data_IF_185370998013
#
_entry.id   IF_185370998013
#
_cell.length_a   1.000
_cell.length_b   1.000
_cell.length_c   1.000
_cell.angle_alpha   90.00
_cell.angle_beta   90.00
_cell.angle_gamma   90.00
#
_symmetry.space_group_name_H-M   'P 1'
#
loop_
_entity.id
_entity.type
_entity.pdbx_description
1 polymer ?
#
# COMPACT_ATOMS: atom_id res chain seq x y z
N UNK A 1 48.60 -14.91 -66.05
CA UNK A 1 48.24 -15.81 -65.05
C UNK A 1 47.10 -14.46 -64.52
N UNK A 2 46.13 -14.84 -63.98
CA UNK A 2 45.01 -14.18 -63.42
C UNK A 2 44.78 -14.65 -62.07
N UNK A 3 45.27 -13.72 -61.20
CA UNK A 3 45.24 -13.85 -59.99
C UNK A 3 43.77 -13.57 -59.29
N UNK A 4 43.32 -14.56 -59.31
CA UNK A 4 41.41 -14.64 -58.65
C UNK A 4 41.64 -14.18 -56.97
N UNK A 5 41.33 -13.13 -56.75
CA UNK A 5 40.89 -13.13 -55.36
C UNK A 5 39.82 -13.37 -54.42
N UNK A 6 39.66 -14.64 -53.75
CA UNK A 6 38.40 -15.07 -53.17
C UNK A 6 38.43 -14.30 -51.72
N UNK A 7 37.11 -13.58 -52.21
CA UNK A 7 37.00 -13.05 -50.58
C UNK A 7 36.26 -13.69 -50.08
N UNK A 8 37.36 -14.65 -48.63
CA UNK A 8 36.31 -15.60 -47.73
C UNK A 8 35.49 -14.78 -46.60
N UNK A 9 34.49 -15.29 -46.71
CA UNK A 9 33.57 -14.18 -46.20
C UNK A 9 33.80 -14.69 -44.24
N UNK A 10 34.46 -13.93 -43.07
CA UNK A 10 34.52 -14.14 -42.23
C UNK A 10 33.50 -13.64 -41.40
N UNK A 11 32.79 -14.86 -40.86
CA UNK A 11 31.72 -15.01 -39.93
C UNK A 11 32.58 -15.01 -38.61
N UNK A 12 31.89 -13.45 -38.08
CA UNK A 12 32.10 -12.71 -36.99
C UNK A 12 30.49 -13.01 -36.36
N UNK A 13 31.44 -14.19 -35.20
CA UNK A 13 30.43 -14.63 -34.29
C UNK A 13 30.36 -13.27 -33.15
N UNK A 14 29.36 -12.68 -33.43
CA UNK A 14 28.88 -11.74 -31.63
C UNK A 14 28.24 -12.80 -31.22
N UNK A 15 28.82 -12.84 -30.10
CA UNK A 15 28.26 -13.31 -28.82
C UNK A 15 27.02 -12.66 -28.88
N UNK A 16 25.65 -13.09 -28.59
CA UNK A 16 24.43 -12.77 -28.17
C UNK A 16 24.77 -12.04 -27.00
N UNK A 17 24.46 -11.34 -26.10
CA UNK A 17 24.22 -10.62 -24.86
C UNK A 17 22.91 -11.44 -24.45
N UNK A 18 23.63 -12.65 -23.86
CA UNK A 18 21.87 -13.27 -23.59
C UNK A 18 21.61 -12.59 -22.19
N UNK A 19 20.44 -11.65 -22.17
CA UNK A 19 19.77 -11.02 -20.99
C UNK A 19 19.95 -12.00 -19.98
N UNK A 20 20.69 -11.38 -18.52
CA UNK A 20 20.61 -12.77 -17.40
C UNK A 20 19.25 -13.08 -16.72
N UNK A 21 19.49 -14.29 -16.71
CA UNK A 21 17.85 -14.38 -16.52
C UNK A 21 17.75 -13.88 -15.31
N UNK A 22 16.60 -14.25 -15.20
CA UNK A 22 15.35 -13.52 -14.16
C UNK A 22 16.21 -14.58 -12.61
N UNK A 23 16.49 -13.66 -11.55
CA UNK A 23 17.15 -14.10 -10.30
C UNK A 23 15.89 -13.27 -9.01
N UNK A 24 15.43 -14.42 -8.13
CA UNK A 24 14.82 -13.39 -7.39
C UNK A 24 15.14 -12.57 -6.65
N UNK A 25 14.73 -11.46 -5.96
CA UNK A 25 15.37 -10.53 -5.14
C UNK A 25 14.22 -9.41 -4.28
N UNK A 26 14.52 -8.74 -3.77
CA UNK A 26 13.68 -8.15 -2.54
C UNK A 26 14.57 -6.95 -1.65
N UNK A 27 13.74 -6.13 -0.72
CA UNK A 27 13.73 -5.43 -0.27
C UNK A 27 13.67 -5.62 1.15
N UNK A 28 14.33 -4.88 2.20
CA UNK A 28 13.57 -4.31 3.51
C UNK A 28 14.04 -2.92 3.97
N UNK A 29 12.80 -2.36 4.34
CA UNK A 29 12.51 -1.15 5.24
C UNK A 29 12.48 -0.95 5.82
N UNK A 30 13.03 -0.54 6.51
CA UNK A 30 13.01 -0.25 8.27
C UNK A 30 12.65 1.56 8.40
N UNK A 31 11.63 1.84 8.90
CA UNK A 31 11.12 3.38 9.48
C UNK A 31 10.81 3.57 11.22
N UNK A 32 11.27 4.62 11.48
CA UNK A 32 11.05 4.27 13.13
C UNK A 32 10.20 6.13 12.38
N UNK A 33 9.07 6.02 13.47
CA UNK A 33 8.66 7.13 13.27
C UNK A 33 8.69 7.94 14.87
N UNK A 34 8.56 8.97 15.37
CA UNK A 34 8.32 9.35 16.75
C UNK A 34 7.28 10.43 16.64
N UNK A 35 6.50 10.25 17.44
CA UNK A 35 4.93 11.42 17.33
C UNK A 35 5.38 11.93 18.55
N UNK A 36 6.04 13.11 18.90
CA UNK A 36 6.06 14.38 19.85
C UNK A 36 4.44 14.61 19.99
N UNK A 37 4.61 15.45 21.56
CA UNK A 37 3.64 16.35 21.74
C UNK A 37 3.54 17.26 21.31
N UNK A 38 2.68 17.78 20.81
CA UNK A 38 2.15 19.19 20.42
C UNK A 38 1.62 20.29 21.09
N UNK A 39 2.45 21.03 22.00
CA UNK A 39 1.96 22.28 22.50
C UNK A 39 0.08 22.87 21.72
N UNK A 40 -0.45 23.26 22.96
CA UNK A 40 -1.62 24.13 22.20
C UNK A 40 -2.78 22.85 21.33
N UNK A 41 -2.57 21.59 21.77
CA UNK A 41 -3.34 20.78 20.40
C UNK A 41 -4.45 20.14 20.97
N UNK A 42 -5.75 20.74 20.73
CA UNK A 42 -6.72 19.93 21.54
C UNK A 42 -6.93 18.82 20.97
N UNK A 43 -7.02 17.57 22.39
CA UNK A 43 -7.24 16.31 21.49
C UNK A 43 -8.94 16.13 21.00
N UNK A 44 -8.85 15.31 20.28
CA UNK A 44 -10.25 14.57 19.72
C UNK A 44 -10.15 13.30 20.39
N UNK A 45 -10.88 13.35 21.55
CA UNK A 45 -11.13 12.15 22.26
C UNK A 45 -11.52 10.78 21.24
N UNK A 46 -11.89 11.25 20.29
CA UNK A 46 -13.15 10.10 19.62
C UNK A 46 -12.06 9.54 18.58
N UNK A 47 -10.84 9.35 18.16
CA UNK A 47 -9.79 8.61 17.52
C UNK A 47 -8.73 7.67 18.43
N UNK A 48 -9.32 6.65 18.96
CA UNK A 48 -7.80 6.14 19.34
C UNK A 48 -7.08 5.06 18.20
N UNK A 49 -7.61 5.22 17.58
CA UNK A 49 -6.67 4.70 16.35
C UNK A 49 -5.57 5.87 15.13
N UNK A 50 -5.42 7.13 15.87
CA UNK A 50 -4.95 7.62 15.59
C UNK A 50 -3.46 8.45 16.95
N UNK A 51 -2.53 8.13 16.46
CA UNK A 51 -1.23 8.40 17.58
C UNK A 51 -0.81 9.51 17.59
N UNK A 52 -1.69 10.41 16.91
CA UNK A 52 -1.79 11.91 17.24
C UNK A 52 -2.84 12.00 18.28
N UNK A 53 -3.30 11.92 19.12
CA UNK A 53 -4.67 12.15 20.01
C UNK A 53 -4.95 11.37 20.78
N UNK A 54 -3.87 10.80 21.50
CA UNK A 54 -3.63 11.12 22.80
C UNK A 54 -2.84 12.18 23.81
N UNK A 55 -3.45 12.43 24.61
CA UNK A 55 -2.69 13.35 25.86
C UNK A 55 -1.92 12.89 26.20
N UNK A 56 -0.48 13.74 26.02
CA UNK A 56 0.71 13.26 26.05
C UNK A 56 1.36 12.36 25.77
N UNK A 57 1.14 11.51 24.79
CA UNK A 57 2.21 10.30 24.41
C UNK A 57 3.16 11.08 23.04
N UNK A 58 3.89 10.53 23.93
CA UNK A 58 5.27 10.62 23.16
C UNK A 58 6.02 9.09 22.72
N UNK A 59 4.86 9.00 21.50
CA UNK A 59 4.85 7.20 20.90
C UNK A 59 5.82 7.39 19.66
N UNK A 60 6.82 5.74 19.69
CA UNK A 60 7.06 5.43 18.85
C UNK A 60 6.53 4.21 17.60
N UNK A 61 6.48 4.11 16.82
CA UNK A 61 6.65 3.19 15.66
C UNK A 61 7.59 3.04 14.96
N UNK A 62 7.81 1.52 14.85
CA UNK A 62 8.84 0.91 14.21
C UNK A 62 8.23 0.19 13.42
N UNK A 63 8.22 0.51 12.03
CA UNK A 63 7.80 -0.80 10.90
C UNK A 63 8.81 -1.03 10.07
N UNK A 64 8.86 -2.37 9.49
CA UNK A 64 9.36 -2.78 8.78
C UNK A 64 8.32 -3.44 7.57
N UNK A 65 9.00 -3.24 6.50
CA UNK A 65 8.41 -3.99 5.38
C UNK A 65 9.04 -4.78 4.48
N UNK A 66 9.36 -5.76 4.51
CA UNK A 66 9.78 -6.67 3.43
C UNK A 66 8.92 -7.42 2.41
N UNK A 67 10.08 -7.04 0.89
CA UNK A 67 9.11 -7.51 0.05
C UNK A 67 10.04 -7.89 -0.87
N UNK A 68 9.23 -9.32 -1.28
CA UNK A 68 10.36 -10.27 -1.91
C UNK A 68 9.78 -10.91 -3.41
N UNK A 69 10.78 -10.57 -4.23
CA UNK A 69 9.61 -10.99 -5.83
C UNK A 69 10.25 -12.17 -6.28
N UNK A 70 9.74 -13.16 -6.08
CA UNK A 70 9.78 -14.67 -6.70
C UNK A 70 10.02 -14.85 -8.19
N UNK A 71 9.63 -14.31 -8.82
CA UNK A 71 9.34 -13.93 -10.41
C UNK A 71 8.62 -12.62 -10.73
N UNK A 72 9.42 -12.05 -12.04
CA UNK A 72 8.50 -10.85 -12.53
C UNK A 72 7.36 -10.55 -12.33
N UNK A 73 6.74 -12.00 -12.08
CA UNK A 73 4.89 -12.05 -11.98
C UNK A 73 4.96 -11.75 -10.85
N UNK A 74 5.49 -12.28 -9.85
CA UNK A 74 4.84 -12.48 -8.39
C UNK A 74 6.00 -11.97 -7.09
N UNK A 75 4.97 -11.42 -6.24
CA UNK A 75 5.61 -10.50 -5.41
C UNK A 75 5.00 -10.58 -3.62
N UNK A 76 5.85 -10.95 -2.81
CA UNK A 76 5.24 -10.95 -1.20
C UNK A 76 5.50 -9.67 -1.03
N UNK A 77 4.75 -9.49 -0.06
CA UNK A 77 5.26 -7.82 0.73
C UNK A 77 4.34 -8.67 2.47
N UNK A 78 5.50 -8.28 3.11
CA UNK A 78 5.22 -8.29 4.69
C UNK A 78 5.57 -7.04 5.71
N UNK A 79 4.75 -6.34 6.05
CA UNK A 79 4.79 -5.18 6.62
C UNK A 79 4.35 -5.36 7.90
N UNK A 80 5.56 -5.48 9.29
CA UNK A 80 4.88 -5.57 10.68
C UNK A 80 5.32 -4.21 11.11
N UNK A 81 3.66 -3.19 12.06
CA UNK A 81 4.03 -2.05 12.81
C UNK A 81 3.96 -2.57 14.18
N UNK A 82 5.42 -2.09 15.08
CA UNK A 82 4.84 -2.06 16.34
C UNK A 82 4.85 -0.65 17.06
N UNK A 83 4.05 -0.06 18.01
CA UNK A 83 3.77 0.75 18.71
C UNK A 83 4.29 0.85 20.49
N UNK A 84 4.97 2.13 20.71
CA UNK A 84 5.59 1.95 21.68
C UNK A 84 5.54 3.49 22.10
N UNK A 85 5.24 3.53 23.34
CA UNK A 85 4.71 4.52 24.27
C UNK A 85 6.85 5.08 25.19
N UNK A 86 7.64 6.11 24.46
CA UNK A 86 8.56 6.39 25.18
C UNK A 86 8.78 6.74 26.72
N UNK A 87 7.74 7.28 27.06
CA UNK A 87 7.96 8.17 28.06
C UNK A 87 6.85 7.73 29.44
N UNK A 88 5.73 6.88 29.36
CA UNK A 88 5.42 6.85 30.19
C UNK A 88 4.16 5.39 30.23
N UNK A 89 5.01 4.05 30.32
CA UNK A 89 5.05 3.02 30.30
C UNK A 89 3.64 2.13 30.94
N UNK A 90 2.86 2.69 31.76
CA UNK A 90 1.83 2.74 32.01
C UNK A 90 1.06 3.42 32.18
N UNK A 91 0.62 4.10 30.69
CA UNK A 91 -0.45 4.72 30.23
C UNK A 91 -0.38 4.18 28.87
N UNK A 92 -1.51 3.11 28.34
CA UNK A 92 -2.01 2.80 27.10
C UNK A 92 -0.96 2.55 25.72
N UNK A 93 -1.08 1.51 25.25
CA UNK A 93 -0.79 1.71 24.21
C UNK A 93 -1.24 2.48 23.34
N UNK A 94 -0.19 3.36 22.29
CA UNK A 94 -0.56 4.00 21.79
C UNK A 94 -1.44 3.87 20.29
N UNK A 95 -0.99 2.45 20.23
CA UNK A 95 -1.90 1.70 18.92
C UNK A 95 -1.89 0.12 18.44
N UNK A 96 -2.59 -0.38 18.40
CA UNK A 96 -2.68 -1.64 18.17
C UNK A 96 -1.56 -2.12 17.06
N UNK A 97 -0.70 -3.13 17.94
CA UNK A 97 0.85 -3.43 16.72
C UNK A 97 -0.27 -4.53 15.53
N UNK A 98 0.64 -4.41 14.62
CA UNK A 98 -0.33 -4.83 12.87
C UNK A 98 1.06 -6.15 12.08
N UNK A 99 0.33 -6.72 11.91
CA UNK A 99 0.63 -7.98 11.02
C UNK A 99 0.24 -7.70 9.33
N UNK A 100 0.99 -7.56 8.78
CA UNK A 100 0.35 -7.35 6.57
C UNK A 100 1.20 -8.30 6.11
N UNK A 101 0.13 -8.93 5.42
CA UNK A 101 0.84 -9.99 4.22
C UNK A 101 -0.12 -9.93 2.99
N UNK A 102 1.04 -9.50 2.07
CA UNK A 102 0.01 -8.99 0.25
C UNK A 102 0.83 -9.75 -0.12
N UNK A 103 0.55 -10.71 -1.28
CA UNK A 103 0.72 -11.39 -2.33
C UNK A 103 -0.24 -10.65 -3.73
N UNK A 104 0.80 -10.64 -4.56
CA UNK A 104 0.72 -10.10 -5.50
C UNK A 104 1.13 -10.64 -6.91
N UNK A 105 -0.06 -11.22 -7.95
CA UNK A 105 0.15 -11.54 -9.03
C UNK A 105 0.08 -10.91 -10.23
N UNK A 106 1.19 -10.51 -11.06
CA UNK A 106 0.89 -9.47 -12.63
C UNK A 106 0.28 -10.32 -13.56
N UNK A 107 -0.86 -10.42 -14.03
CA UNK A 107 -1.42 -11.45 -14.95
C UNK A 107 -0.71 -10.53 -16.48
N UNK A 108 -0.07 -9.65 -16.44
CA UNK A 108 0.01 -8.57 -17.71
C UNK A 108 -1.14 -7.86 -18.16
N UNK A 109 -1.22 -7.74 -19.93
CA UNK A 109 -2.48 -7.23 -20.56
C UNK A 109 -3.28 -8.32 -20.34
N UNK A 110 -4.71 -7.67 -20.16
CA UNK A 110 -5.93 -8.21 -20.88
C UNK A 110 -6.41 -7.93 -22.29
N UNK A 111 -5.97 -9.74 -22.53
CA UNK A 111 -5.67 -9.64 -24.04
C UNK A 111 -4.90 -8.58 -24.95
N UNK A 112 -5.46 -8.15 -26.17
CA UNK A 112 -5.07 -7.26 -26.94
C UNK A 112 -5.13 -5.81 -26.06
N UNK A 113 -5.84 -5.87 -25.49
CA UNK A 113 -5.96 -4.25 -24.32
C UNK A 113 -4.36 -3.65 -23.96
N UNK A 114 -4.36 -2.03 -23.30
CA UNK A 114 -3.47 -1.71 -22.74
C UNK A 114 -3.78 -1.94 -21.28
N UNK A 115 -4.73 -2.42 -20.59
CA UNK A 115 -5.16 -2.49 -19.27
C UNK A 115 -4.17 -3.95 -19.18
N UNK A 116 -3.52 -3.39 -17.54
CA UNK A 116 -2.93 -4.30 -16.75
C UNK A 116 -3.65 -5.03 -15.82
N UNK A 117 -3.56 -6.26 -15.35
CA UNK A 117 -3.83 -6.58 -14.96
C UNK A 117 -3.07 -7.31 -13.20
N UNK A 118 -3.62 -6.73 -12.01
CA UNK A 118 -2.48 -7.55 -11.15
C UNK A 118 -4.29 -7.88 -10.09
N UNK A 119 -3.85 -8.73 -9.75
CA UNK A 119 -4.69 -9.85 -7.71
C UNK A 119 -3.34 -9.00 -7.29
N UNK A 120 -4.27 -9.19 -6.13
CA UNK A 120 -3.58 -8.99 -4.98
C UNK A 120 -4.50 -9.94 -3.90
N UNK A 121 -3.66 -10.78 -3.18
CA UNK A 121 -4.32 -11.46 -1.65
C UNK A 121 -3.99 -10.95 -0.38
N UNK A 122 -4.59 -10.51 0.14
CA UNK A 122 -3.97 -9.70 1.51
C UNK A 122 -4.59 -10.06 3.02
N UNK A 123 -4.03 -10.51 3.96
CA UNK A 123 -3.72 -11.03 5.45
C UNK A 123 -3.49 -10.06 6.39
N UNK A 124 -4.25 -9.30 7.45
CA UNK A 124 -3.99 -8.48 8.09
C UNK A 124 -4.44 -9.02 9.33
N UNK A 125 -3.95 -8.23 10.42
CA UNK A 125 -3.89 -8.51 11.85
C UNK A 125 -3.76 -7.40 12.88
N UNK A 126 -4.51 -7.07 13.42
CA UNK A 126 -3.92 -6.18 14.54
C UNK A 126 -3.91 -7.07 15.45
N UNK A 127 -2.92 -6.58 16.95
CA UNK A 127 -2.59 -7.04 17.72
C UNK A 127 -3.23 -6.43 19.27
N UNK A 128 -4.33 -6.26 19.59
CA UNK A 128 -4.78 -5.02 20.68
C UNK A 128 -5.83 -5.50 21.16
N UNK A 129 -6.64 -4.98 22.41
CA UNK A 129 -7.84 -5.30 22.50
C UNK A 129 -9.00 -5.54 21.52
N UNK A 130 -8.64 -4.85 20.17
CA UNK A 130 -9.68 -4.87 19.00
C UNK A 130 -9.39 -6.38 18.61
N UNK A 131 -8.33 -6.86 18.57
CA UNK A 131 -7.92 -8.33 18.07
C UNK A 131 -8.46 -8.38 16.78
N UNK A 132 -8.39 -7.46 15.81
CA UNK A 132 -9.06 -7.43 14.62
C UNK A 132 -8.46 -8.16 13.19
N UNK A 133 -8.73 -9.19 12.44
CA UNK A 133 -8.64 -9.97 11.34
C UNK A 133 -9.18 -9.72 10.16
N UNK A 134 -8.69 -9.96 9.39
CA UNK A 134 -8.88 -9.36 7.39
C UNK A 134 -8.61 -10.32 6.91
N UNK A 135 -9.16 -11.01 5.87
CA UNK A 135 -8.54 -11.58 4.33
C UNK A 135 -9.05 -10.78 3.21
N UNK A 136 -8.45 -10.45 2.36
CA UNK A 136 -8.79 -9.53 1.30
C UNK A 136 -8.35 -10.23 -0.13
N UNK A 137 -9.49 -10.34 -1.31
CA UNK A 137 -8.81 -10.71 -2.55
C UNK A 137 -9.54 -9.91 -3.39
N UNK A 138 -8.46 -9.01 -4.44
CA UNK A 138 -8.88 -8.34 -5.10
C UNK A 138 -7.97 -8.15 -6.85
N UNK A 139 -8.24 -7.47 -7.70
CA UNK A 139 -7.61 -7.27 -9.11
C UNK A 139 -7.56 -6.23 -9.24
N UNK A 140 -6.71 -5.26 -9.47
CA UNK A 140 -6.88 -3.91 -9.85
C UNK A 140 -6.42 -4.31 -11.79
N UNK A 141 -7.14 -2.96 -12.07
CA UNK A 141 -7.84 -2.92 -13.67
C UNK A 141 -6.63 -1.67 -13.93
N UNK A 142 -5.22 -1.51 -14.56
CA UNK A 142 -4.70 -0.26 -14.41
C UNK A 142 -4.70 -0.02 -15.80
N UNK A 143 -5.42 1.35 -15.92
CA UNK A 143 -5.31 1.91 -17.55
C UNK A 143 -4.68 3.35 -17.55
N UNK A 144 -3.32 2.90 -17.17
CA UNK A 144 -2.22 4.26 -17.11
C UNK A 144 -1.98 4.79 -18.71
N UNK A 145 -2.01 3.00 -19.24
CA UNK A 145 -1.32 3.22 -20.64
C UNK A 145 -2.28 3.48 -21.78
N UNK A 146 -3.33 4.07 -21.27
CA UNK A 146 -4.08 5.28 -22.18
C UNK A 146 -4.14 6.76 -22.13
N UNK A 147 -3.84 6.95 -21.37
CA UNK A 147 -3.49 8.25 -21.04
C UNK A 147 -1.79 8.58 -21.54
N UNK A 148 -2.06 9.62 -22.20
CA UNK A 148 -0.77 10.60 -22.63
C UNK A 148 0.08 10.78 -21.50
N UNK A 149 1.21 10.53 -21.27
CA UNK A 149 2.14 11.02 -20.44
C UNK A 149 3.48 11.77 -21.02
N UNK A 150 3.87 12.74 -20.52
CA UNK A 150 5.71 13.47 -21.43
C UNK A 150 6.32 13.68 -19.91
N UNK A 151 6.99 14.42 -20.08
CA UNK A 151 8.22 14.55 -19.32
C UNK A 151 7.30 15.58 -17.80
N UNK A 152 6.59 16.28 -18.06
CA UNK A 152 5.86 17.54 -17.53
C UNK A 152 4.37 17.20 -16.74
N UNK A 153 4.16 16.10 -17.40
CA UNK A 153 2.85 15.39 -16.80
C UNK A 153 3.48 13.64 -17.06
N UNK A 154 2.81 12.63 -15.58
CA UNK A 154 2.91 11.36 -15.87
C UNK A 154 2.02 10.37 -15.27
N UNK A 155 0.94 10.09 -15.66
CA UNK A 155 -0.15 9.14 -14.83
C UNK A 155 1.17 7.44 -14.67
N UNK A 156 1.08 7.52 -13.32
CA UNK A 156 1.79 5.99 -13.45
C UNK A 156 0.80 5.27 -12.45
N UNK A 157 -0.04 5.74 -12.55
CA UNK A 157 -1.32 4.49 -12.03
C UNK A 157 -2.28 5.02 -12.53
N UNK A 158 -3.85 4.63 -13.05
CA UNK A 158 -4.97 4.71 -13.10
C UNK A 158 -5.95 3.80 -12.64
N UNK A 159 -6.35 3.40 -12.18
CA UNK A 159 -6.88 2.08 -11.58
C UNK A 159 -8.37 1.71 -10.99
N UNK A 160 -9.03 0.79 -11.39
CA UNK A 160 -10.15 -0.08 -10.46
C UNK A 160 -10.05 -0.95 -9.89
N UNK A 161 -10.04 -1.28 -8.38
CA UNK A 161 -9.90 -2.26 -7.73
C UNK A 161 -11.17 -2.94 -7.28
N UNK A 162 -11.79 -3.70 -7.85
CA UNK A 162 -12.83 -4.22 -7.21
C UNK A 162 -12.09 -5.37 -6.38
N UNK A 163 -12.83 -5.79 -5.10
CA UNK A 163 -12.39 -6.51 -4.33
C UNK A 163 -13.20 -7.26 -3.21
N UNK A 164 -13.27 -8.31 -2.58
CA UNK A 164 -13.54 -8.88 -1.56
C UNK A 164 -12.82 -8.78 -0.07
N UNK A 165 -13.55 -8.61 0.84
CA UNK A 165 -12.77 -8.52 2.39
C UNK A 165 -13.78 -9.41 3.13
N UNK A 166 -13.22 -10.10 3.91
CA UNK A 166 -13.90 -10.60 5.20
C UNK A 166 -13.29 -10.48 6.37
N UNK A 167 -13.76 -10.24 7.35
CA UNK A 167 -13.47 -9.03 8.81
C UNK A 167 -13.94 -10.20 9.77
N UNK A 168 -12.79 -10.73 10.65
CA UNK A 168 -13.72 -11.71 12.28
C UNK A 168 -12.79 -11.34 12.91
N UNK A 169 -12.95 -11.94 14.28
CA UNK A 169 -11.84 -11.66 15.68
C UNK A 169 -11.45 -10.03 15.71
N UNK A 170 -12.42 -9.39 15.81
CA UNK A 170 -12.63 -7.91 16.34
C UNK A 170 -13.59 -8.17 17.84
N UNK A 171 -12.52 -7.98 18.72
CA UNK A 171 -12.82 -7.43 19.91
C UNK A 171 -13.07 -6.04 19.81
N UNK A 172 -14.41 -5.50 19.79
CA UNK A 172 -14.80 -4.37 20.27
C UNK A 172 -14.05 -3.41 21.25
N UNK A 173 -13.61 -2.17 21.28
CA UNK A 173 -13.40 -1.90 22.38
C UNK A 173 -14.60 -1.36 23.29
N UNK A 174 -15.23 -1.96 24.04
CA UNK A 174 -15.86 -2.33 24.87
C UNK A 174 -17.12 -1.57 24.72
N UNK A 175 -17.44 -1.20 23.26
CA UNK A 175 -18.53 -0.15 23.08
C UNK A 175 -19.71 -1.60 22.81
N UNK A 176 -20.94 -1.92 23.54
CA UNK A 176 -21.66 -2.37 23.27
C UNK A 176 -22.48 -2.39 22.08
N UNK A 177 -22.55 -3.21 20.66
CA UNK A 177 -23.23 -3.33 19.99
C UNK A 177 -21.92 -3.24 18.74
N UNK A 178 -21.44 -2.62 18.77
CA UNK A 178 -20.48 -2.64 17.70
C UNK A 178 -20.57 -3.82 16.48
N UNK A 179 -20.67 -4.10 15.16
CA UNK A 179 -20.70 -5.12 14.60
C UNK A 179 -18.61 -5.79 14.68
N UNK A 180 -18.23 -6.42 14.56
CA UNK A 180 -17.85 -7.25 14.62
C UNK A 180 -16.73 -7.76 13.47
N UNK A 181 -17.85 -8.43 13.04
CA UNK A 181 -17.37 -10.20 12.30
C UNK A 181 -18.21 -9.04 10.60
N UNK A 182 -18.16 -9.33 9.71
CA UNK A 182 -18.59 -8.62 8.51
C UNK A 182 -17.76 -8.77 7.26
N UNK A 183 -18.60 -9.40 6.09
CA UNK A 183 -18.30 -9.15 4.64
C UNK A 183 -18.11 -7.71 4.08
N UNK A 184 -17.52 -7.69 3.67
CA UNK A 184 -16.58 -6.10 2.39
C UNK A 184 -16.90 -6.40 1.26
N UNK A 185 -17.65 -5.64 0.54
CA UNK A 185 -17.33 -5.92 -0.81
C UNK A 185 -16.77 -4.22 -1.70
N UNK A 186 -16.10 -4.19 -1.74
CA UNK A 186 -15.33 -2.79 -2.10
C UNK A 186 -14.93 -2.29 -3.64
N UNK A 187 -15.12 -1.45 -4.26
CA UNK A 187 -14.55 -0.89 -5.17
C UNK A 187 -13.62 0.77 -5.14
N UNK A 188 -12.25 0.11 -5.69
CA UNK A 188 -11.51 1.61 -5.20
C UNK A 188 -11.21 2.15 -6.60
N UNK A 189 -10.83 3.52 -6.36
CA UNK A 189 -10.50 3.87 -7.65
C UNK A 189 -9.49 4.74 -7.20
N UNK A 190 -7.65 4.28 -7.90
CA UNK A 190 -6.85 4.57 -7.71
C UNK A 190 -5.84 5.01 -8.34
N UNK A 191 -5.18 6.41 -8.23
CA UNK A 191 -4.52 7.18 -9.38
C UNK A 191 -3.09 7.76 -8.92
N UNK A 192 -1.95 7.65 -9.45
CA UNK A 192 -0.44 8.72 -9.01
C UNK A 192 -0.08 9.10 -9.93
N UNK A 193 -0.11 10.37 -10.27
CA UNK A 193 0.75 11.35 -10.81
C UNK A 193 2.02 11.48 -10.30
N UNK A 194 2.54 11.97 -11.44
CA UNK A 194 3.94 12.64 -11.39
C UNK A 194 3.93 13.78 -11.97
N UNK A 195 3.91 14.82 -11.17
CA UNK A 195 3.69 16.24 -11.64
C UNK A 195 5.12 17.17 -11.70
N UNK A 196 5.14 18.32 -12.33
CA UNK A 196 6.15 18.84 -12.31
C UNK A 196 6.87 19.50 -10.68
N UNK A 197 8.12 19.99 -10.94
CA UNK A 197 8.63 20.22 -9.66
C UNK A 197 8.38 19.27 -8.71
N UNK A 198 8.80 18.05 -8.77
CA UNK A 198 8.96 17.02 -7.86
C UNK A 198 7.46 16.71 -7.36
N UNK A 199 6.84 17.25 -7.95
CA UNK A 199 5.17 17.23 -7.04
C UNK A 199 4.54 15.07 -7.55
N UNK A 200 4.21 15.11 -6.72
CA UNK A 200 3.51 13.60 -6.72
C UNK A 200 2.14 14.19 -5.93
N UNK A 201 1.10 13.13 -6.78
CA UNK A 201 -0.79 13.83 -6.70
C UNK A 201 -0.60 12.20 -6.44
N UNK A 202 -1.23 11.22 -5.67
CA UNK A 202 -2.15 10.24 -4.86
C UNK A 202 -3.42 10.71 -4.77
N UNK A 203 -4.34 10.24 -5.69
CA UNK A 203 -5.88 10.38 -5.17
C UNK A 203 -6.86 8.74 -5.12
N UNK A 204 -7.07 8.73 -4.17
CA UNK A 204 -7.55 7.28 -3.59
C UNK A 204 -9.00 7.42 -2.91
N UNK A 205 -10.08 6.69 -3.66
CA UNK A 205 -11.05 6.68 -3.24
C UNK A 205 -12.17 5.24 -2.93
N UNK A 206 -12.20 4.83 -2.16
CA UNK A 206 -12.55 3.58 -1.44
C UNK A 206 -14.30 3.64 -1.63
N UNK A 207 -15.15 2.70 -2.28
CA UNK A 207 -16.73 2.64 -2.09
C UNK A 207 -16.64 1.40 -1.56
N UNK A 208 -17.32 1.17 0.11
CA UNK A 208 -17.35 -0.57 0.26
C UNK A 208 -18.91 -0.19 1.18
N UNK A 209 -19.72 -1.69 0.27
CA UNK A 209 -20.67 -2.29 0.91
C UNK A 209 -20.15 -2.76 1.95
N UNK A 210 -20.50 -2.84 3.10
CA UNK A 210 -20.23 -3.59 4.11
C UNK A 210 -21.60 -4.33 4.70
N UNK A 211 -21.70 -5.68 5.11
CA UNK A 211 -22.48 -7.00 5.52
C UNK A 211 -22.18 -7.23 6.84
N UNK A 212 -23.05 -6.81 8.15
CA UNK A 212 -22.82 -7.31 9.16
C UNK A 212 -23.38 -8.67 9.52
N UNK A 213 -22.56 -9.34 9.88
CA UNK A 213 -23.20 -11.16 10.62
C UNK A 213 -24.26 -10.60 11.57
N UNK A 214 -24.16 -9.38 12.49
CA UNK A 214 -25.04 -9.07 13.35
C UNK A 214 -25.53 -7.56 13.23
N UNK A 215 -26.46 -7.35 13.98
CA UNK A 215 -27.16 -6.43 13.74
C UNK A 215 -26.98 -5.02 14.32
N UNK A 216 -27.00 -3.86 14.13
CA UNK A 216 -26.29 -2.93 15.34
C UNK A 216 -26.70 -1.55 14.89
N UNK A 217 -26.88 -0.93 16.16
CA UNK A 217 -27.84 0.26 16.35
C UNK A 217 -27.13 1.93 16.07
N UNK A 218 -27.90 2.71 15.15
CA UNK A 218 -27.92 3.48 14.66
C UNK A 218 -28.26 4.90 15.24
N UNK A 219 -27.92 5.83 14.56
CA UNK A 219 -28.88 7.17 14.80
C UNK A 219 -30.35 6.94 13.76
N UNK A 220 -30.51 6.04 13.30
CA UNK A 220 -31.73 5.25 12.04
C UNK A 220 -32.38 4.17 12.41
N UNK A 221 -31.30 3.46 13.33
CA UNK A 221 -32.38 2.24 13.74
C UNK A 221 -31.30 1.37 13.73
N UNK A 222 -31.86 0.18 14.19
CA UNK A 222 -30.87 -1.62 13.21
C UNK A 222 -30.51 -1.48 12.08
N UNK A 223 -29.59 -1.52 11.83
CA UNK A 223 -29.23 -2.20 10.55
C UNK A 223 -27.96 -3.25 10.56
N UNK A 224 -28.03 -3.47 9.12
CA UNK A 224 -27.32 -4.74 9.24
C UNK A 224 -26.30 -4.98 8.07
N UNK A 225 -26.15 -3.73 7.70
CA UNK A 225 -25.81 -2.84 5.94
C UNK A 225 -25.49 -1.71 5.86
N UNK A 226 -24.33 -0.93 5.25
CA UNK A 226 -24.33 0.05 5.43
C UNK A 226 -23.52 0.21 3.75
N UNK A 227 -23.61 1.65 3.30
CA UNK A 227 -22.39 1.61 2.44
C UNK A 227 -21.64 2.82 3.21
N UNK A 228 -20.09 2.74 2.98
CA UNK A 228 -19.26 3.73 3.32
C UNK A 228 -18.23 3.67 1.60
N UNK A 229 -17.86 5.55 1.91
CA UNK A 229 -17.02 6.17 1.43
C UNK A 229 -15.88 6.63 1.85
N UNK A 230 -14.33 6.43 1.37
CA UNK A 230 -13.36 7.13 1.79
C UNK A 230 -12.17 8.03 0.92
N UNK A 231 -12.32 9.33 0.49
CA UNK A 231 -11.48 9.37 -0.76
C UNK A 231 -10.20 10.33 0.62
N UNK A 232 -9.26 9.82 -0.18
CA UNK A 232 -7.90 10.18 -0.05
C UNK A 232 -6.88 10.82 -1.08
N UNK A 233 -6.81 11.96 -0.62
CA UNK A 233 -5.85 12.83 -1.64
C UNK A 233 -4.26 13.54 -1.11
N UNK A 234 -3.14 12.99 -1.60
CA UNK A 234 -2.03 13.26 -0.62
C UNK A 234 -1.13 14.14 -1.98
N UNK A 235 -1.08 15.30 -1.98
CA UNK A 235 -0.11 16.26 -2.77
C UNK A 235 1.35 16.09 -1.99
N UNK A 236 2.21 15.35 -2.45
CA UNK A 236 3.86 15.90 -1.32
C UNK A 236 4.70 16.04 -2.94
N UNK A 237 5.85 17.13 -1.97
CA UNK A 237 7.07 17.18 -3.10
C UNK A 237 8.08 16.98 -2.34
N UNK A 238 9.20 16.35 -2.90
CA UNK A 238 10.36 15.81 -2.40
C UNK A 238 11.73 16.61 -3.36
N UNK A 239 12.33 17.51 -2.04
CA UNK A 239 12.89 18.40 -3.13
C UNK A 239 14.23 18.09 -2.39
N UNK A 240 15.49 17.13 -3.14
CA UNK A 240 16.64 16.77 -3.07
C UNK A 240 17.57 18.13 -2.56
N UNK A 241 18.03 18.31 -2.02
CA UNK A 241 18.71 19.43 -1.29
C UNK A 241 20.33 18.62 -1.16
N UNK A 242 20.68 17.36 -0.63
CA UNK A 242 21.77 16.92 -0.80
C UNK A 242 21.88 15.43 -1.50
N UNK A 243 23.43 15.24 -2.19
CA UNK A 243 22.98 13.70 -2.55
C UNK A 243 24.60 13.13 -2.75
N UNK A 244 25.16 12.19 -2.16
CA UNK A 244 26.62 11.58 -2.49
C UNK A 244 26.59 10.44 -1.85
N UNK A 245 26.72 9.88 -3.25
CA UNK A 245 26.49 8.11 -3.25
C UNK A 245 25.56 7.84 -3.29
N UNK A 246 24.76 7.13 -2.34
CA UNK A 246 23.54 6.52 -1.62
C UNK A 246 22.82 7.41 -0.49
N UNK A 247 23.49 8.18 -0.07
CA UNK A 247 22.98 9.31 0.74
C UNK A 247 22.34 10.34 -0.28
N UNK A 248 20.80 10.47 0.23
CA UNK A 248 20.28 12.24 -0.31
C UNK A 248 19.47 12.52 1.03
N UNK A 249 19.48 13.45 0.91
CA UNK A 249 18.83 14.39 2.06
C UNK A 249 18.03 15.44 1.14
N UNK A 250 16.63 15.60 1.72
CA UNK A 250 15.48 16.49 1.17
C UNK A 250 14.70 16.90 2.21
N UNK A 251 13.40 17.36 1.69
CA UNK A 251 12.37 18.12 2.40
C UNK A 251 11.05 17.61 1.47
#
# INVERSE_FOLDING_TARGET
KVVEYVEKPVIVYRDREVAPAWRPNGSVDVQYRWYGNVENRTPKKEDPASPWLGDNVNAGRLQTLTKVNFTEKQTLEIRTRNYHTLMNPKDSQAADDQVRVRHFYKFGKLGSSKIDVTSRLEYKQNNGDAGRKQAEASVLFDFSDYIYSNNFFKVDKLGLRPGYKYVWAGHGNGEEGSPKVHNEYHLAFESDFTLPLNFTLNLEYDLAYNRYREKFETADGLKKAEWTGELTAVLANYTPLYKAGAVEVGF
#
